data_IF_439786276386
#
_entry.id   IF_439786276386
#
_cell.length_a   1.000
_cell.length_b   1.000
_cell.length_c   1.000
_cell.angle_alpha   90.00
_cell.angle_beta   90.00
_cell.angle_gamma   90.00
#
_symmetry.space_group_name_H-M   'P 1'
#
loop_
_entity.id
_entity.type
_entity.pdbx_description
1 polymer ?
#
# COMPACT_ATOMS: atom_id res chain seq x y z
N UNK A 1 4.02 -17.42 -2.79
CA UNK A 1 4.69 -16.83 -3.73
C UNK A 1 5.36 -15.30 -3.34
N UNK A 2 6.22 -14.61 -3.49
CA UNK A 2 6.51 -13.28 -3.59
C UNK A 2 5.59 -12.11 -4.37
N UNK A 3 5.06 -11.10 -4.09
CA UNK A 3 4.25 -10.34 -3.97
C UNK A 3 4.47 -8.99 -3.95
N UNK A 4 4.93 -8.38 -5.13
CA UNK A 4 5.26 -7.14 -4.95
C UNK A 4 4.35 -6.36 -4.95
N UNK A 5 3.64 -5.16 -4.09
CA UNK A 5 2.97 -4.67 -3.77
C UNK A 5 2.87 -3.27 -4.78
N UNK A 6 2.01 -2.70 -5.48
CA UNK A 6 1.80 -1.26 -5.90
C UNK A 6 1.94 -0.47 -5.23
N UNK A 7 2.55 0.88 -4.72
CA UNK A 7 1.51 1.80 -3.78
C UNK A 7 0.50 1.72 -3.21
N UNK A 8 -0.73 2.18 -4.61
CA UNK A 8 -1.86 2.29 -4.07
C UNK A 8 -2.79 0.59 -3.32
N UNK A 9 -2.07 -0.62 -3.50
CA UNK A 9 -2.58 -1.70 -2.58
C UNK A 9 -2.00 -1.85 -1.36
N UNK A 10 -0.58 -1.43 -1.54
CA UNK A 10 -0.35 -0.74 0.05
C UNK A 10 -0.86 -0.10 0.85
N UNK A 11 -1.60 1.15 0.51
CA UNK A 11 -2.39 1.88 0.79
C UNK A 11 -3.55 1.42 1.26
N UNK A 12 -4.18 0.98 0.27
CA UNK A 12 -5.33 0.14 0.83
C UNK A 12 -5.50 -1.04 1.50
N UNK A 13 -4.26 -1.76 1.87
CA UNK A 13 -3.84 -2.89 2.57
C UNK A 13 -3.61 -2.05 3.82
N UNK A 14 -3.49 -1.40 4.55
CA UNK A 14 -2.94 -0.66 5.32
C UNK A 14 -4.22 0.62 6.43
N UNK A 15 -4.35 0.90 5.42
CA UNK A 15 -5.95 1.59 5.98
C UNK A 15 -7.26 1.56 5.31
N UNK A 16 -7.62 1.18 4.20
CA UNK A 16 -8.53 1.07 3.44
C UNK A 16 -9.21 -0.30 2.94
N UNK A 17 -8.87 -1.81 3.65
CA UNK A 17 -8.54 -2.80 2.80
C UNK A 17 -10.30 -3.21 2.37
N UNK A 18 -11.39 -2.75 2.68
CA UNK A 18 -12.35 -3.00 2.31
C UNK A 18 -12.16 -1.98 0.47
N UNK A 19 -11.65 -1.40 -0.13
CA UNK A 19 -10.96 -0.90 -1.52
C UNK A 19 -10.18 -1.85 -2.27
N UNK A 20 -9.32 -3.35 -1.54
CA UNK A 20 -9.21 -4.05 -2.14
C UNK A 20 -9.67 -4.65 -3.54
N UNK A 21 -9.46 -4.75 -4.52
CA UNK A 21 -9.90 -5.84 -5.67
C UNK A 21 -9.99 -7.55 -4.71
N UNK A 22 -11.29 -7.53 -4.95
CA UNK A 22 -11.75 -9.05 -4.58
C UNK A 22 -10.75 -10.06 -4.41
N UNK A 23 -9.97 -10.13 -6.21
CA UNK A 23 -9.04 -11.24 -6.46
C UNK A 23 -7.50 -10.64 -5.90
N UNK A 24 -7.44 -9.77 -4.66
CA UNK A 24 -6.33 -9.39 -4.29
C UNK A 24 -6.62 -9.68 -2.71
N UNK A 25 -7.52 -10.02 -2.10
CA UNK A 25 -7.68 -10.29 -0.47
C UNK A 25 -7.28 -11.48 -0.49
N UNK A 26 -7.51 -13.07 -1.07
CA UNK A 26 -7.08 -14.11 -0.75
C UNK A 26 -5.56 -14.26 -1.20
N UNK A 27 -4.92 -13.65 -2.16
CA UNK A 27 -3.82 -13.19 -2.11
C UNK A 27 -2.44 -13.13 -1.26
N UNK A 28 -3.50 -11.77 -0.87
CA UNK A 28 -2.90 -11.42 0.60
C UNK A 28 -2.71 -11.84 1.73
N UNK A 29 -4.24 -12.55 1.91
CA UNK A 29 -4.49 -12.98 3.15
C UNK A 29 -3.49 -14.61 3.30
N UNK A 30 -3.27 -15.50 2.35
CA UNK A 30 -2.68 -16.52 2.02
C UNK A 30 -1.38 -16.39 2.99
N UNK A 31 -1.02 -16.83 3.80
CA UNK A 31 0.27 -16.96 5.21
C UNK A 31 1.33 -17.58 4.38
N UNK A 32 1.31 -18.15 3.05
CA UNK A 32 1.95 -18.44 1.77
C UNK A 32 3.25 -17.59 0.85
N UNK A 33 2.06 -16.43 0.91
CA UNK A 33 2.34 -15.48 0.10
C UNK A 33 3.16 -14.12 1.27
N UNK A 34 4.68 -14.42 0.68
CA UNK A 34 5.53 -12.98 0.82
C UNK A 34 5.33 -11.70 0.48
N UNK A 35 4.58 -10.81 0.99
CA UNK A 35 4.35 -9.63 0.78
C UNK A 35 5.67 -8.37 0.58
N UNK A 36 5.61 -7.94 -0.11
CA UNK A 36 6.79 -7.25 -0.50
C UNK A 36 6.52 -6.05 -0.96
N UNK A 37 6.90 -4.99 -0.93
CA UNK A 37 6.80 -3.16 -1.41
C UNK A 37 8.68 -2.11 -1.42
N UNK A 38 8.31 -1.74 -2.34
CA UNK A 38 9.36 -1.05 -2.47
C UNK A 38 9.54 -0.04 -2.13
N UNK A 39 11.00 0.60 -1.58
CA UNK A 39 11.18 1.84 -0.69
C UNK A 39 11.09 3.25 -1.83
N UNK A 40 10.75 2.94 -3.08
CA UNK A 40 10.54 3.59 -3.77
C UNK A 40 8.86 3.63 -3.60
N UNK A 41 7.85 3.14 -3.24
CA UNK A 41 6.24 3.53 -2.96
C UNK A 41 6.43 4.15 -1.43
N UNK A 42 7.16 4.17 -0.82
CA UNK A 42 7.35 5.49 0.60
C UNK A 42 8.09 6.52 0.13
N UNK A 43 8.67 6.88 -0.69
CA UNK A 43 9.09 8.26 -1.83
C UNK A 43 7.66 8.69 -2.56
N UNK A 44 7.19 7.92 -3.32
CA UNK A 44 5.95 8.19 -4.00
C UNK A 44 5.07 9.11 -2.60
N UNK A 45 4.75 8.06 -1.59
CA UNK A 45 4.07 8.91 -0.63
C UNK A 45 4.66 9.96 -0.23
N UNK A 46 5.72 10.13 0.17
CA UNK A 46 6.02 11.05 0.70
C UNK A 46 6.50 12.30 -0.04
N UNK A 47 6.29 12.45 -1.38
CA UNK A 47 6.24 13.25 -2.27
C UNK A 47 4.59 13.90 -2.66
N UNK A 48 3.61 12.70 -2.63
CA UNK A 48 2.47 13.18 -2.34
C UNK A 48 1.91 13.56 -1.30
N UNK A 49 2.24 13.50 -0.33
CA UNK A 49 2.30 14.01 0.89
C UNK A 49 2.50 15.88 1.17
N UNK A 50 3.83 16.15 0.50
CA UNK A 50 4.42 17.21 0.50
C UNK A 50 4.10 17.78 -0.31
N UNK A 51 3.21 17.59 -1.27
CA UNK A 51 2.12 18.01 -2.29
C UNK A 51 0.89 18.91 -1.08
N UNK A 52 0.59 18.74 -0.16
CA UNK A 52 -0.29 19.08 0.74
C UNK A 52 -1.81 19.19 0.20
N UNK A 53 -2.00 18.41 -0.22
CA UNK A 53 -3.26 17.78 -0.61
C UNK A 53 -4.21 17.29 0.62
N UNK A 54 -5.54 17.95 0.72
CA UNK A 54 -6.18 17.38 1.35
C UNK A 54 -7.04 16.24 1.68
N UNK A 55 -7.09 15.48 0.67
CA UNK A 55 -7.24 14.19 0.17
C UNK A 55 -5.79 13.23 -0.18
N UNK A 56 -5.10 13.81 0.64
CA UNK A 56 -4.18 12.76 0.67
C UNK A 56 -3.07 13.16 1.89
N UNK A 57 -3.17 12.56 3.22
CA UNK A 57 -3.22 12.63 4.27
C UNK A 57 -1.92 11.44 5.07
N UNK A 58 -1.56 10.79 3.88
CA UNK A 58 -1.18 9.21 4.27
C UNK A 58 0.52 9.72 5.19
N UNK A 59 0.75 8.74 6.03
CA UNK A 59 2.56 9.13 6.45
C UNK A 59 3.15 7.87 6.41
N UNK A 60 4.38 8.32 5.91
CA UNK A 60 5.12 6.81 5.18
C UNK A 60 5.93 6.45 6.03
N UNK A 61 5.60 6.83 7.31
CA UNK A 61 6.95 6.20 8.41
C UNK A 61 5.80 5.68 9.65
N UNK A 62 4.68 5.51 9.12
CA UNK A 62 3.98 3.98 9.89
C UNK A 62 3.59 3.01 8.97
N UNK A 63 4.30 2.92 7.93
CA UNK A 63 4.29 2.07 6.74
C UNK A 63 5.63 0.52 7.20
#
# INVERSE_FOLDING_TARGET
>A
MKLLLDTHLLLWAAGSPERLPLAARPLLEAPENQLLFSAVSLWEIAIKRGLGRSDFQVDPRVL
#
